data_IF_113605321659
#
_entry.id   IF_113605321659
#
_cell.length_a   1.000
_cell.length_b   1.000
_cell.length_c   1.000
_cell.angle_alpha   90.00
_cell.angle_beta   90.00
_cell.angle_gamma   90.00
#
_symmetry.space_group_name_H-M   'P 1'
#
loop_
_entity.id
_entity.type
_entity.pdbx_description
1 polymer ?
2 polymer ?
3 water ?
#
# COMPACT_ATOMS: atom_id res chain seq x y z
N UNK A 3 8.67 -7.50 21.91
CA UNK A 3 7.58 -7.96 21.06
C UNK A 3 7.24 -9.42 21.27
N UNK A 4 6.22 -9.89 20.55
CA UNK A 4 5.81 -11.28 20.64
C UNK A 4 6.18 -12.09 19.42
N UNK A 5 5.18 -12.61 18.72
CA UNK A 5 5.40 -13.35 17.49
C UNK A 5 5.48 -12.41 16.30
N UNK A 6 6.01 -12.86 15.16
CA UNK A 6 6.01 -12.00 13.96
C UNK A 6 4.62 -11.52 13.59
N UNK A 7 3.60 -12.35 13.79
CA UNK A 7 2.23 -11.94 13.49
C UNK A 7 1.72 -10.91 14.49
N UNK A 8 2.16 -10.99 15.75
CA UNK A 8 1.75 -10.00 16.73
C UNK A 8 2.49 -8.68 16.53
N UNK A 9 3.77 -8.75 16.15
CA UNK A 9 4.52 -7.53 15.88
C UNK A 9 3.98 -6.81 14.65
N UNK A 10 3.47 -7.55 13.67
CA UNK A 10 2.86 -6.92 12.50
C UNK A 10 1.53 -6.26 12.87
N UNK A 11 0.75 -6.90 13.74
CA UNK A 11 -0.53 -6.32 14.15
C UNK A 11 -0.33 -5.05 14.97
N UNK A 12 0.76 -4.97 15.74
CA UNK A 12 1.05 -3.74 16.47
C UNK A 12 1.41 -2.61 15.52
N UNK A 13 2.20 -2.90 14.48
CA UNK A 13 2.54 -1.87 13.51
C UNK A 13 1.32 -1.43 12.72
N UNK A 14 0.40 -2.35 12.44
CA UNK A 14 -0.87 -1.97 11.81
C UNK A 14 -1.66 -1.03 12.72
N UNK A 15 -1.60 -1.26 14.03
CA UNK A 15 -2.31 -0.41 14.97
C UNK A 15 -1.69 0.99 15.03
N UNK A 16 -0.36 1.07 14.96
CA UNK A 16 0.30 2.37 14.98
C UNK A 16 0.02 3.15 13.70
N UNK A 17 -0.03 2.47 12.56
CA UNK A 17 -0.32 3.14 11.30
C UNK A 17 -1.75 3.68 11.30
N UNK A 18 -2.71 2.84 11.70
CA UNK A 18 -4.10 3.27 11.76
C UNK A 18 -4.29 4.41 12.75
N UNK A 19 -3.58 4.38 13.88
CA UNK A 19 -3.72 5.43 14.88
C UNK A 19 -3.24 6.78 14.35
N UNK A 20 -2.27 6.77 13.44
CA UNK A 20 -1.80 8.02 12.84
C UNK A 20 -2.90 8.70 12.04
N UNK A 21 -3.64 7.93 11.25
CA UNK A 21 -4.69 8.50 10.41
C UNK A 21 -5.95 8.81 11.20
N UNK A 22 -6.17 8.13 12.32
CA UNK A 22 -7.32 8.45 13.17
C UNK A 22 -7.13 9.78 13.88
N UNK A 23 -5.90 10.10 14.28
CA UNK A 23 -5.61 11.37 14.94
C UNK A 23 -5.65 12.56 13.98
N UNK A 24 -5.65 12.32 12.67
CA UNK A 24 -5.76 13.41 11.72
C UNK A 24 -7.17 13.98 11.73
N UNK A 25 -7.25 15.31 11.57
CA UNK A 25 -8.56 15.96 11.53
C UNK A 25 -9.28 15.65 10.22
N UNK A 26 -8.55 15.65 9.11
CA UNK A 26 -9.09 15.25 7.82
C UNK A 26 -8.02 14.51 7.03
N UNK A 27 -8.47 13.65 6.12
CA UNK A 27 -7.58 12.86 5.27
C UNK A 27 -8.10 12.96 3.84
N UNK A 28 -7.24 13.41 2.93
CA UNK A 28 -7.58 13.54 1.51
C UNK A 28 -6.55 12.76 0.71
N UNK A 29 -7.03 11.85 -0.14
CA UNK A 29 -6.18 10.98 -0.94
C UNK A 29 -6.26 11.36 -2.41
N UNK A 30 -5.18 11.09 -3.13
CA UNK A 30 -5.14 11.30 -4.57
C UNK A 30 -4.25 10.24 -5.20
N UNK A 31 -4.72 9.68 -6.32
CA UNK A 31 -3.97 8.70 -7.09
C UNK A 31 -3.82 9.23 -8.50
N UNK A 32 -2.57 9.38 -8.95
CA UNK A 32 -2.27 9.88 -10.28
C UNK A 32 -1.32 8.92 -10.97
N UNK A 33 -1.52 8.73 -12.27
CA UNK A 33 -0.71 7.81 -13.06
C UNK A 33 -0.50 8.39 -14.45
N UNK A 34 0.73 8.30 -14.95
CA UNK A 34 1.07 8.84 -16.26
C UNK A 34 2.35 8.18 -16.75
N UNK A 35 2.26 7.45 -17.86
CA UNK A 35 3.41 6.84 -18.52
C UNK A 35 4.14 5.88 -17.58
N UNK A 36 3.39 4.91 -17.05
CA UNK A 36 3.93 3.91 -16.16
C UNK A 36 4.41 4.43 -14.82
N UNK A 37 4.22 5.71 -14.53
CA UNK A 37 4.61 6.31 -13.26
C UNK A 37 3.34 6.60 -12.47
N UNK A 38 3.27 6.07 -11.25
CA UNK A 38 2.09 6.19 -10.41
C UNK A 38 2.46 6.93 -9.13
N UNK A 39 1.63 7.91 -8.76
CA UNK A 39 1.87 8.75 -7.59
C UNK A 39 0.69 8.63 -6.64
N UNK A 40 0.97 8.25 -5.40
CA UNK A 40 -0.04 8.07 -4.37
C UNK A 40 0.19 9.11 -3.29
N UNK A 41 -0.73 10.06 -3.17
CA UNK A 41 -0.60 11.18 -2.25
C UNK A 41 -1.71 11.14 -1.22
N UNK A 42 -1.34 11.26 0.05
CA UNK A 42 -2.30 11.38 1.15
C UNK A 42 -1.97 12.62 1.95
N UNK A 43 -2.96 13.50 2.10
CA UNK A 43 -2.79 14.76 2.81
C UNK A 43 -3.53 14.68 4.14
N UNK A 44 -2.81 14.87 5.23
CA UNK A 44 -3.37 14.83 6.58
C UNK A 44 -3.47 16.25 7.11
N UNK A 45 -4.64 16.62 7.61
CA UNK A 45 -4.84 17.88 8.31
C UNK A 45 -4.74 17.62 9.81
N UNK A 46 -3.75 18.23 10.45
CA UNK A 46 -3.48 18.03 11.87
C UNK A 46 -3.42 19.42 12.51
N UNK A 47 -4.51 19.83 13.15
CA UNK A 47 -4.58 21.17 13.71
C UNK A 47 -4.56 22.23 12.62
N UNK A 48 -3.58 23.12 12.69
CA UNK A 48 -3.41 24.14 11.66
C UNK A 48 -2.47 23.71 10.55
N UNK A 49 -1.64 22.69 10.78
CA UNK A 49 -0.67 22.25 9.80
C UNK A 49 -1.18 21.11 8.93
N UNK A 50 -0.32 20.67 8.02
CA UNK A 50 -0.65 19.60 7.09
C UNK A 50 0.55 18.68 6.90
N UNK A 51 0.26 17.40 6.69
CA UNK A 51 1.26 16.40 6.32
C UNK A 51 0.92 15.89 4.93
N UNK A 52 1.91 15.86 4.05
CA UNK A 52 1.75 15.31 2.71
C UNK A 52 2.62 14.07 2.59
N UNK A 53 1.98 12.92 2.39
CA UNK A 53 2.65 11.64 2.23
C UNK A 53 2.56 11.24 0.76
N UNK A 54 3.71 11.00 0.13
CA UNK A 54 3.79 10.69 -1.29
C UNK A 54 4.53 9.38 -1.46
N UNK A 55 3.86 8.40 -2.07
CA UNK A 55 4.48 7.14 -2.46
C UNK A 55 4.44 7.03 -3.97
N UNK A 56 5.58 6.75 -4.58
CA UNK A 56 5.69 6.63 -6.03
C UNK A 56 6.00 5.19 -6.41
N UNK A 57 5.35 4.72 -7.47
CA UNK A 57 5.49 3.35 -7.93
C UNK A 57 5.63 3.33 -9.44
N UNK A 58 6.38 2.35 -9.94
CA UNK A 58 6.53 2.13 -11.37
C UNK A 58 5.71 0.92 -11.78
N UNK A 59 4.89 1.09 -12.81
CA UNK A 59 3.98 0.04 -13.27
C UNK A 59 4.75 -0.84 -14.25
N UNK A 60 5.24 -1.97 -13.76
CA UNK A 60 5.94 -2.95 -14.58
C UNK A 60 5.00 -4.12 -14.82
N UNK A 61 4.75 -4.42 -16.10
CA UNK A 61 3.89 -5.53 -16.49
C UNK A 61 2.48 -5.37 -15.91
N UNK A 62 1.97 -4.14 -15.93
CA UNK A 62 0.65 -3.85 -15.41
C UNK A 62 0.52 -3.89 -13.91
N UNK A 63 1.57 -4.28 -13.18
CA UNK A 63 1.55 -4.39 -11.73
C UNK A 63 2.40 -3.30 -11.09
N UNK A 64 2.02 -2.82 -9.91
CA UNK A 64 2.80 -1.77 -9.25
C UNK A 64 4.04 -2.32 -8.57
N UNK A 65 5.15 -1.59 -8.70
CA UNK A 65 6.41 -1.93 -8.07
C UNK A 65 6.91 -0.71 -7.31
N UNK A 66 7.42 -0.93 -6.10
CA UNK A 66 7.90 0.16 -5.27
C UNK A 66 9.04 0.91 -5.96
N UNK A 67 8.97 2.24 -5.91
CA UNK A 67 9.96 3.12 -6.55
C UNK A 67 10.37 4.19 -5.54
N UNK A 68 11.28 3.82 -4.64
CA UNK A 68 11.79 4.74 -3.64
C UNK A 68 10.99 4.72 -2.35
N UNK A 69 11.57 5.34 -1.33
CA UNK A 69 10.92 5.43 -0.03
C UNK A 69 9.82 6.49 -0.06
N UNK A 70 9.01 6.49 1.00
CA UNK A 70 7.90 7.44 1.10
C UNK A 70 8.44 8.82 1.42
N UNK A 71 7.80 9.85 0.87
CA UNK A 71 8.18 11.24 1.10
C UNK A 71 7.17 11.88 2.05
N UNK A 72 7.68 12.61 3.04
CA UNK A 72 6.86 13.32 4.02
C UNK A 72 7.19 14.80 3.90
N UNK A 73 6.21 15.59 3.44
CA UNK A 73 6.40 17.01 3.20
C UNK A 73 5.40 17.78 4.06
N UNK A 74 5.87 18.84 4.70
CA UNK A 74 5.03 19.69 5.54
C UNK A 74 5.47 21.14 5.41
N UNK A 75 4.50 22.04 5.55
CA UNK A 75 4.82 23.45 5.67
C UNK A 75 5.68 23.77 6.89
N UNK A 76 5.46 23.17 8.09
CA UNK A 76 6.44 23.35 9.16
C UNK A 76 7.74 22.61 8.87
N UNK A 77 8.07 21.64 9.72
CA UNK A 77 9.28 20.84 9.53
C UNK A 77 9.00 19.43 10.08
N UNK A 78 8.41 18.59 9.23
CA UNK A 78 8.22 17.18 9.53
C UNK A 78 9.51 16.37 9.37
N UNK A 79 10.67 16.97 9.64
CA UNK A 79 11.91 16.20 9.63
C UNK A 79 11.86 15.09 10.67
N UNK A 80 11.47 15.43 11.90
CA UNK A 80 11.38 14.43 12.95
C UNK A 80 10.20 13.49 12.71
N UNK A 81 9.04 14.05 12.39
CA UNK A 81 7.89 13.21 12.06
C UNK A 81 8.17 12.34 10.84
N UNK A 82 8.76 12.93 9.79
CA UNK A 82 9.14 12.13 8.63
C UNK A 82 10.18 11.08 8.96
N UNK A 83 11.09 11.39 9.90
CA UNK A 83 12.06 10.40 10.33
C UNK A 83 11.38 9.22 11.02
N UNK A 84 10.35 9.50 11.83
CA UNK A 84 9.59 8.41 12.45
C UNK A 84 8.74 7.67 11.42
N UNK A 85 8.11 8.41 10.50
CA UNK A 85 7.27 7.76 9.50
C UNK A 85 8.10 6.92 8.53
N UNK A 86 9.25 7.44 8.10
CA UNK A 86 10.12 6.67 7.21
C UNK A 86 10.71 5.45 7.92
N UNK A 87 10.95 5.56 9.23
CA UNK A 87 11.39 4.39 9.99
C UNK A 87 10.24 3.42 10.21
N UNK A 88 9.03 3.95 10.41
CA UNK A 88 7.86 3.08 10.58
C UNK A 88 7.56 2.32 9.30
N UNK A 89 7.72 2.96 8.15
CA UNK A 89 7.48 2.28 6.88
C UNK A 89 8.45 1.12 6.69
N UNK A 90 9.74 1.36 6.96
CA UNK A 90 10.74 0.31 6.78
C UNK A 90 10.54 -0.82 7.78
N UNK A 91 10.16 -0.48 9.02
CA UNK A 91 9.88 -1.52 10.01
C UNK A 91 8.60 -2.27 9.68
N UNK A 92 7.61 -1.59 9.09
CA UNK A 92 6.38 -2.25 8.68
C UNK A 92 6.62 -3.22 7.53
N UNK A 93 7.63 -2.96 6.70
CA UNK A 93 7.96 -3.85 5.59
C UNK A 93 8.69 -5.10 6.08
N UNK A 94 9.63 -4.95 7.02
CA UNK A 94 10.34 -6.12 7.54
C UNK A 94 9.40 -7.04 8.29
N UNK A 95 8.41 -6.48 8.99
CA UNK A 95 7.46 -7.30 9.73
C UNK A 95 6.66 -8.19 8.79
N UNK A 96 6.24 -7.64 7.64
CA UNK A 96 5.55 -8.46 6.64
C UNK A 96 6.49 -9.50 6.05
N UNK A 97 7.74 -9.13 5.81
CA UNK A 97 8.71 -10.09 5.30
C UNK A 97 8.86 -11.29 6.23
N UNK A 98 8.93 -11.05 7.54
CA UNK A 98 9.15 -12.14 8.48
C UNK A 98 7.92 -13.04 8.59
N UNK A 99 6.73 -12.46 8.48
CA UNK A 99 5.51 -13.27 8.47
C UNK A 99 5.44 -14.11 7.20
N UNK A 100 5.82 -13.52 6.07
CA UNK A 100 5.76 -14.25 4.80
C UNK A 100 6.81 -15.36 4.75
N UNK A 101 8.00 -15.12 5.30
CA UNK A 101 9.01 -16.17 5.33
C UNK A 101 8.58 -17.33 6.23
N UNK A 102 7.78 -17.04 7.26
CA UNK A 102 7.28 -18.10 8.13
C UNK A 102 6.23 -18.95 7.43
N UNK A 103 5.37 -18.32 6.64
CA UNK A 103 4.32 -19.04 5.92
C UNK A 103 4.86 -19.59 4.61
N UNK B 1 -5.58 -20.11 -13.56
CA UNK B 1 -6.03 -19.08 -12.63
C UNK B 1 -6.66 -17.90 -13.36
N UNK B 2 -7.86 -17.53 -12.95
CA UNK B 2 -8.56 -16.36 -13.49
C UNK B 2 -8.67 -15.31 -12.40
N UNK B 3 -8.23 -14.09 -12.70
CA UNK B 3 -8.26 -12.98 -11.76
C UNK B 3 -9.12 -11.85 -12.31
N UNK B 4 -9.92 -11.25 -11.44
CA UNK B 4 -10.72 -10.10 -11.84
C UNK B 4 -9.82 -8.94 -12.24
N UNK B 5 -10.23 -8.22 -13.29
CA UNK B 5 -9.50 -7.05 -13.75
C UNK B 5 -10.05 -5.79 -13.08
N UNK B 6 -9.31 -4.69 -13.26
CA UNK B 6 -9.72 -3.43 -12.65
C UNK B 6 -11.05 -2.95 -13.19
N UNK B 7 -11.36 -3.27 -14.45
CA UNK B 7 -12.62 -2.90 -15.08
C UNK B 7 -13.56 -4.10 -14.98
N UNK B 8 -14.59 -4.06 -14.14
CA UNK B 8 -15.55 -5.16 -14.09
C UNK B 8 -16.41 -5.17 -15.35
N UNK B 9 -16.97 -6.33 -15.72
CA UNK B 9 -16.91 -7.63 -15.06
C UNK B 9 -15.82 -8.54 -15.63
N UNK B 10 -14.74 -7.99 -16.15
CA UNK B 10 -13.77 -8.78 -16.90
C UNK B 10 -12.76 -9.46 -15.99
N UNK B 11 -12.28 -10.61 -16.44
CA UNK B 11 -11.23 -11.36 -15.77
C UNK B 11 -10.11 -11.64 -16.76
N UNK B 12 -9.02 -12.21 -16.25
CA UNK B 12 -7.85 -12.52 -17.06
C UNK B 12 -7.30 -13.88 -16.66
N UNK B 13 -7.22 -14.79 -17.63
CA UNK B 13 -6.51 -16.05 -17.41
C UNK B 13 -5.02 -15.75 -17.31
N UNK B 14 -4.45 -15.94 -16.13
CA UNK B 14 -3.09 -15.51 -15.89
C UNK B 14 -2.11 -16.32 -16.74
N UNK B 15 -1.04 -15.69 -17.20
CA UNK B 15 0.01 -16.41 -17.93
C UNK B 15 0.90 -17.18 -16.95
N UNK B 16 1.84 -17.93 -17.51
CA UNK B 16 2.73 -18.73 -16.68
C UNK B 16 3.69 -17.81 -15.92
N UNK B 17 3.82 -18.05 -14.62
CA UNK B 17 4.62 -17.22 -13.75
C UNK B 17 3.82 -16.33 -12.82
N UNK B 18 2.56 -16.05 -13.15
CA UNK B 18 1.67 -15.26 -12.30
C UNK B 18 0.62 -16.22 -11.73
N UNK B 19 0.89 -16.73 -10.52
CA UNK B 19 0.00 -17.68 -9.86
C UNK B 19 -0.75 -17.04 -8.70
N UNK B 20 -1.03 -15.74 -8.78
CA UNK B 20 -1.73 -15.04 -7.72
C UNK B 20 -2.63 -13.97 -8.32
N UNK B 21 -3.77 -13.75 -7.67
CA UNK B 21 -4.60 -12.58 -7.91
C UNK B 21 -4.30 -11.55 -6.83
N UNK B 22 -4.45 -10.28 -7.17
CA UNK B 22 -4.18 -9.21 -6.22
C UNK B 22 -5.15 -8.06 -6.45
N UNK B 23 -5.45 -7.35 -5.37
CA UNK B 23 -6.22 -6.12 -5.42
C UNK B 23 -5.46 -5.05 -4.65
N UNK B 24 -5.41 -3.85 -5.22
CA UNK B 24 -4.68 -2.72 -4.65
C UNK B 24 -5.68 -1.63 -4.29
N UNK B 25 -5.65 -1.20 -3.03
CA UNK B 25 -6.55 -0.16 -2.55
C UNK B 25 -5.79 0.80 -1.66
N UNK B 26 -6.35 2.00 -1.50
CA UNK B 26 -5.88 2.91 -0.47
C UNK B 26 -6.22 2.35 0.91
N UNK B 27 -5.39 2.69 1.89
CA UNK B 27 -5.54 2.13 3.23
C UNK B 27 -6.89 2.47 3.86
N UNK B 28 -7.53 3.56 3.45
CA UNK B 28 -8.80 3.94 4.05
C UNK B 28 -10.02 3.49 3.24
N UNK B 29 -9.83 3.03 2.00
CA UNK B 29 -10.94 2.69 1.11
C UNK B 29 -10.73 1.29 0.55
N UNK B 30 -11.16 0.25 1.28
CA UNK B 30 -11.00 -1.12 0.77
C UNK B 30 -11.95 -1.47 -0.36
N UNK B 31 -12.96 -0.64 -0.63
CA UNK B 31 -13.95 -0.92 -1.66
C UNK B 31 -13.72 -0.13 -2.94
N UNK B 32 -12.57 0.52 -3.08
CA UNK B 32 -12.23 1.26 -4.29
C UNK B 32 -10.92 0.71 -4.84
N UNK B 33 -10.96 -0.29 -5.72
CA UNK B 33 -9.71 -0.86 -6.24
C UNK B 33 -8.96 0.14 -7.11
N UNK B 34 -7.65 0.21 -6.89
CA UNK B 34 -6.76 1.03 -7.71
C UNK B 34 -6.08 0.19 -8.78
N UNK B 35 -5.61 -1.00 -8.41
CA UNK B 35 -5.08 -1.98 -9.35
C UNK B 35 -5.66 -3.34 -8.99
N UNK B 36 -5.81 -4.20 -10.00
CA UNK B 36 -6.52 -5.46 -9.80
C UNK B 36 -6.26 -6.43 -10.95
N UNK B 37 -5.66 -7.58 -10.66
CA UNK B 37 -5.41 -8.55 -11.71
C UNK B 37 -4.46 -9.64 -11.26
N UNK B 38 -3.81 -10.26 -12.24
CA UNK B 38 -2.81 -11.29 -11.97
C UNK B 38 -1.50 -10.65 -11.52
N UNK B 39 -0.71 -11.42 -10.78
CA UNK B 39 0.60 -10.96 -10.31
C UNK B 39 1.40 -12.18 -9.89
N UNK B 40 2.72 -12.04 -9.88
CA UNK B 40 3.61 -13.14 -9.54
C UNK B 40 3.87 -13.22 -8.03
N UNK B 41 4.27 -12.10 -7.42
CA UNK B 41 4.57 -12.03 -6.00
C UNK B 41 3.66 -10.98 -5.37
N UNK B 42 3.16 -11.27 -4.18
CA UNK B 42 2.29 -10.32 -3.50
C UNK B 42 3.08 -9.10 -3.06
N UNK B 43 2.67 -7.89 -3.45
CA UNK B 43 3.38 -6.70 -2.99
C UNK B 43 3.17 -6.48 -1.50
N UNK B 44 4.21 -6.01 -0.83
CA UNK B 44 4.09 -5.66 0.58
C UNK B 44 3.29 -4.37 0.73
N UNK B 45 2.36 -4.37 1.68
CA UNK B 45 1.58 -3.17 1.95
C UNK B 45 2.48 -2.07 2.50
N UNK B 46 2.03 -0.83 2.34
CA UNK B 46 2.79 0.33 2.79
C UNK B 46 1.96 1.21 3.71
N UNK B 47 2.47 2.41 4.03
CA UNK B 47 1.74 3.31 4.91
C UNK B 47 0.45 3.81 4.26
N UNK B 48 0.40 3.84 2.93
CA UNK B 48 -0.75 4.37 2.21
C UNK B 48 -1.52 3.32 1.42
N UNK B 49 -0.92 2.17 1.14
CA UNK B 49 -1.48 1.19 0.21
C UNK B 49 -1.60 -0.16 0.89
N UNK B 50 -2.74 -0.82 0.70
CA UNK B 50 -2.97 -2.17 1.17
C UNK B 50 -3.11 -3.11 -0.02
N UNK B 51 -2.40 -4.23 0.03
CA UNK B 51 -2.47 -5.25 -1.01
C UNK B 51 -3.10 -6.52 -0.45
N UNK B 52 -4.06 -7.07 -1.19
CA UNK B 52 -4.71 -8.32 -0.84
C UNK B 52 -4.47 -9.31 -1.97
N UNK B 53 -3.92 -10.48 -1.63
CA UNK B 53 -3.59 -11.49 -2.63
C UNK B 53 -4.29 -12.81 -2.31
N UNK B 54 -4.56 -13.58 -3.36
CA UNK B 54 -5.28 -14.84 -3.24
C UNK B 54 -5.01 -15.66 -4.50
N UNK B 55 -5.29 -16.96 -4.42
CA UNK B 55 -4.86 -17.89 -5.47
C UNK B 55 -5.99 -18.78 -5.97
N UNK B 56 -7.23 -18.30 -5.94
CA UNK B 56 -8.35 -19.02 -6.52
C UNK B 56 -9.01 -18.16 -7.60
N UNK B 57 -9.88 -18.79 -8.39
CA UNK B 57 -10.48 -18.11 -9.53
C UNK B 57 -11.38 -16.97 -9.09
N UNK B 58 -11.16 -15.79 -9.67
CA UNK B 58 -11.99 -14.61 -9.44
C UNK B 58 -12.05 -14.23 -7.96
N UNK B 59 -10.98 -14.49 -7.22
CA UNK B 59 -10.99 -14.26 -5.78
C UNK B 59 -10.75 -12.80 -5.43
N UNK B 60 -10.05 -12.06 -6.28
CA UNK B 60 -9.75 -10.66 -6.01
C UNK B 60 -10.88 -9.75 -6.51
#
# INVERSE_FOLDING_TARGET
MSGGTPEERLAQLEKEIQALYDAADEVVDEVEEKDGKMTVTRTLTIGDGTVTLVETLKIVDGAPVKDGEIEVICNPECEELGKRLKALAKEYEKAQEEVEKAKA
LKCNQLIPPFWKTCPKGKNLCYKMTMRAAPMVPVKRGCIDVCPKSSLLIKYMCCNTDKCN
#
